data_IF_905646432617
#
_entry.id   IF_905646432617
#
_cell.length_a   1.000
_cell.length_b   1.000
_cell.length_c   1.000
_cell.angle_alpha   90.00
_cell.angle_beta   90.00
_cell.angle_gamma   90.00
#
_symmetry.space_group_name_H-M   'P 1'
#
loop_
_entity.id
_entity.type
_entity.pdbx_description
1 polymer ?
#
# COMPACT_ATOMS: atom_id res chain seq x y z
N UNK A 1 -22.73 18.18 17.45
CA UNK A 1 -22.17 18.40 16.07
C UNK A 1 -21.75 16.83 16.09
N UNK A 2 -21.69 16.46 14.62
CA UNK A 2 -22.07 14.98 14.74
C UNK A 2 -20.35 14.84 13.83
N UNK A 3 -19.43 14.19 14.71
CA UNK A 3 -18.10 13.78 13.96
C UNK A 3 -17.86 12.77 12.75
N UNK A 4 -17.68 13.72 11.53
CA UNK A 4 -18.01 12.67 10.46
C UNK A 4 -16.82 12.06 10.44
N UNK A 5 -16.92 10.71 10.52
CA UNK A 5 -15.96 9.97 10.20
C UNK A 5 -15.61 9.46 8.79
N UNK A 6 -14.20 9.74 8.36
CA UNK A 6 -13.58 9.64 7.43
C UNK A 6 -13.72 8.31 7.02
N UNK A 7 -14.49 7.82 5.84
CA UNK A 7 -13.78 6.50 5.51
C UNK A 7 -13.06 6.20 5.13
N UNK A 8 -12.22 4.83 5.19
CA UNK A 8 -10.71 4.11 4.90
C UNK A 8 -10.80 4.34 3.62
N UNK A 9 -9.92 5.12 3.13
CA UNK A 9 -9.48 5.09 1.76
C UNK A 9 -9.22 3.56 1.59
N UNK A 10 -9.65 3.01 0.61
CA UNK A 10 -9.44 1.71 -0.35
C UNK A 10 -7.88 1.57 -0.37
N UNK A 11 -7.21 0.42 -0.10
CA UNK A 11 -5.64 -0.33 -0.38
C UNK A 11 -5.75 0.42 -2.04
N UNK A 12 -4.70 1.10 -2.16
CA UNK A 12 -4.49 1.53 -3.86
C UNK A 12 -3.20 -0.01 -3.89
N UNK A 13 -4.12 -0.96 -4.82
CA UNK A 13 -3.18 -1.87 -5.34
C UNK A 13 -1.48 -1.53 -6.09
N UNK A 14 -1.51 -0.14 -6.78
CA UNK A 14 -0.47 0.37 -6.77
C UNK A 14 -0.12 1.74 -6.08
N UNK A 15 1.42 1.69 -5.97
CA UNK A 15 2.13 3.15 -5.31
C UNK A 15 1.49 3.94 -6.11
N UNK A 16 1.78 5.24 -5.48
CA UNK A 16 1.36 6.28 -6.17
C UNK A 16 2.33 6.78 -7.81
N UNK A 17 3.34 6.12 -7.05
CA UNK A 17 4.22 6.65 -8.27
C UNK A 17 4.11 5.65 -9.53
N UNK A 18 3.50 4.17 -9.21
CA UNK A 18 3.55 3.74 -10.68
C UNK A 18 2.35 3.92 -11.28
N UNK A 19 1.09 4.27 -10.51
CA UNK A 19 -0.29 4.95 -11.34
C UNK A 19 0.45 6.00 -12.04
N UNK A 20 0.95 6.72 -11.65
CA UNK A 20 1.46 8.10 -11.89
C UNK A 20 2.12 7.26 -13.63
N UNK A 21 2.88 6.46 -13.26
CA UNK A 21 4.12 6.19 -14.53
C UNK A 21 2.89 5.72 -15.44
N UNK A 22 2.14 4.64 -15.25
CA UNK A 22 0.92 3.91 -16.00
C UNK A 22 0.34 5.12 -16.87
N UNK A 23 -0.57 6.08 -16.16
CA UNK A 23 -1.74 7.14 -16.96
C UNK A 23 -0.89 7.61 -18.03
N UNK A 24 0.59 8.24 -17.57
CA UNK A 24 1.45 8.79 -18.22
C UNK A 24 1.39 8.60 -19.86
N UNK A 25 1.79 6.80 -19.57
CA UNK A 25 1.77 6.22 -20.83
C UNK A 25 0.66 5.61 -21.70
N UNK A 26 -0.59 5.19 -20.80
CA UNK A 26 -1.44 5.17 -21.62
C UNK A 26 -1.88 6.50 -22.37
N UNK A 27 -1.99 7.59 -21.17
CA UNK A 27 -2.57 8.40 -22.28
C UNK A 27 -1.76 9.19 -23.49
N UNK A 28 -0.72 9.15 -23.32
CA UNK A 28 0.91 9.39 -24.34
C UNK A 28 0.53 8.50 -25.36
N UNK A 29 0.18 7.16 -25.20
CA UNK A 29 -0.15 6.07 -26.25
C UNK A 29 -1.51 6.04 -27.14
N UNK A 30 -2.60 6.53 -26.26
CA UNK A 30 -3.45 6.81 -26.66
C UNK A 30 -3.26 8.20 -27.80
N UNK A 31 -3.00 9.16 -27.13
CA UNK A 31 -3.04 10.62 -28.19
C UNK A 31 -1.89 10.05 -29.23
N UNK A 32 -0.94 8.98 -29.34
CA UNK A 32 -0.06 8.70 -30.18
C UNK A 32 -0.73 7.33 -31.69
N UNK A 33 -1.82 6.80 -30.91
CA UNK A 33 -2.83 6.22 -32.13
C UNK A 33 -4.12 7.08 -32.47
N UNK A 34 -4.23 8.06 -31.76
CA UNK A 34 -5.55 9.13 -32.19
C UNK A 34 -4.39 9.83 -33.49
N UNK A 35 -3.44 10.23 -33.59
CA UNK A 35 -2.83 11.25 -34.08
C UNK A 35 -2.35 9.63 -35.52
N UNK A 36 -2.36 8.49 -35.22
CA UNK A 36 -2.36 7.86 -36.63
C UNK A 36 -3.12 7.69 -37.34
N UNK A 37 -4.15 7.68 -36.45
CA UNK A 37 -5.78 7.57 -36.85
C UNK A 37 -6.23 8.39 -37.79
N UNK A 38 -5.92 9.77 -37.41
CA UNK A 38 -6.87 11.23 -37.89
C UNK A 38 -5.81 11.81 -38.73
N UNK A 39 -4.71 11.72 -38.53
CA UNK A 39 -4.04 12.69 -39.35
C UNK A 39 -3.28 11.74 -40.35
N UNK A 40 -3.01 12.30 -41.25
CA UNK A 40 -2.65 11.64 -42.90
C UNK A 40 -0.90 11.37 -42.53
N UNK A 41 -0.12 10.25 -42.66
CA UNK A 41 1.27 10.34 -43.04
C UNK A 41 2.16 10.73 -43.89
N UNK A 42 1.61 12.33 -43.84
CA UNK A 42 2.33 13.32 -44.98
C UNK A 42 2.91 14.44 -43.97
N UNK A 43 3.65 14.72 -44.66
CA UNK A 43 4.11 16.35 -44.44
C UNK A 43 4.53 16.37 -42.98
N UNK A 44 4.96 17.75 -42.57
CA UNK A 44 5.64 18.18 -41.41
C UNK A 44 4.68 18.26 -40.48
N UNK A 45 3.11 18.71 -40.95
CA UNK A 45 2.36 18.95 -39.84
C UNK A 45 2.22 17.00 -38.99
N UNK A 46 2.56 16.11 -39.68
CA UNK A 46 2.11 14.72 -38.84
C UNK A 46 3.05 14.47 -38.13
N UNK A 47 4.61 14.80 -38.12
CA UNK A 47 5.82 14.55 -37.21
C UNK A 47 5.68 15.65 -36.42
N UNK A 48 5.35 16.66 -36.78
CA UNK A 48 4.94 17.56 -35.40
C UNK A 48 3.87 17.04 -34.22
N UNK A 49 2.80 16.45 -34.87
CA UNK A 49 1.45 15.76 -34.07
C UNK A 49 2.02 14.95 -33.25
N UNK A 50 2.60 14.01 -34.35
CA UNK A 50 3.86 12.36 -33.35
C UNK A 50 4.55 13.67 -31.81
N UNK A 51 5.00 14.47 -32.17
CA UNK A 51 6.14 14.98 -31.36
C UNK A 51 4.78 15.44 -30.34
N UNK A 52 4.27 16.36 -30.42
CA UNK A 52 3.58 16.81 -29.46
C UNK A 52 2.51 16.37 -28.85
N UNK A 53 1.50 15.09 -29.06
CA UNK A 53 0.83 14.50 -29.29
C UNK A 53 1.09 13.60 -27.70
N UNK A 54 2.14 12.92 -27.55
CA UNK A 54 2.40 12.04 -26.15
C UNK A 54 3.14 13.18 -24.93
N UNK A 55 3.51 14.16 -25.76
CA UNK A 55 3.41 15.27 -24.47
C UNK A 55 2.47 16.14 -24.10
N UNK A 56 1.57 16.36 -24.66
CA UNK A 56 0.12 16.58 -24.04
C UNK A 56 -0.33 15.08 -23.60
N UNK A 57 -0.86 14.65 -23.87
CA UNK A 57 -1.21 13.05 -23.63
C UNK A 57 -0.51 12.92 -22.06
N UNK A 58 0.95 12.74 -21.95
CA UNK A 58 1.72 12.87 -20.67
C UNK A 58 1.16 13.58 -19.56
N UNK A 59 1.29 15.29 -19.93
CA UNK A 59 0.96 15.79 -19.40
C UNK A 59 0.00 16.11 -19.04
N UNK A 60 -1.10 15.44 -20.04
CA UNK A 60 -2.83 15.25 -18.80
C UNK A 60 -2.57 13.86 -18.21
N UNK A 61 -1.93 13.01 -18.11
CA UNK A 61 -1.67 11.65 -17.43
C UNK A 61 -1.14 12.26 -15.87
N UNK A 62 -0.40 13.43 -16.30
CA UNK A 62 0.50 13.36 -14.78
C UNK A 62 -0.55 14.19 -14.11
N UNK A 63 -1.68 15.60 -14.49
CA UNK A 63 -2.64 15.98 -14.37
C UNK A 63 -3.82 14.92 -13.38
N UNK A 64 -4.36 14.52 -14.16
CA UNK A 64 -5.01 13.18 -13.71
C UNK A 64 -4.60 12.25 -12.48
N UNK A 65 -3.23 11.67 -12.87
CA UNK A 65 -2.69 10.85 -11.76
C UNK A 65 -2.63 11.61 -10.53
N UNK A 66 -3.10 13.17 -10.57
CA UNK A 66 -3.37 14.03 -8.85
C UNK A 66 -4.43 13.59 -8.51
N UNK A 67 -4.73 14.94 -7.61
CA UNK A 67 -5.70 15.32 -6.79
C UNK A 67 -7.10 14.96 -7.94
N UNK A 68 -7.22 15.09 -8.61
CA UNK A 68 -8.91 15.25 -9.36
C UNK A 68 -9.25 13.98 -9.93
N UNK A 69 -8.06 13.50 -10.57
CA UNK A 69 -8.29 11.93 -10.54
C UNK A 69 -8.65 11.19 -9.73
N UNK A 70 -8.17 11.15 -8.54
CA UNK A 70 -8.77 10.75 -7.22
C UNK A 70 -10.26 10.83 -6.66
N UNK A 71 -10.70 12.45 -7.08
CA UNK A 71 -11.82 12.71 -6.97
C UNK A 71 -12.83 11.84 -7.56
N UNK A 72 -12.18 11.43 -9.14
CA UNK A 72 -13.27 11.49 -10.31
C UNK A 72 -13.53 9.99 -10.13
N UNK A 73 -11.95 8.96 -9.58
CA UNK A 73 -12.27 7.48 -9.44
C UNK A 73 -13.17 6.96 -8.26
N UNK A 74 -12.67 8.29 -7.06
CA UNK A 74 -14.20 7.80 -5.94
C UNK A 74 -15.36 8.12 -6.21
N UNK A 75 -15.73 8.91 -7.25
CA UNK A 75 -17.07 9.49 -8.00
C UNK A 75 -17.56 8.33 -8.52
N UNK A 76 -16.63 7.48 -9.56
CA UNK A 76 -16.97 6.36 -9.90
C UNK A 76 -17.33 5.44 -9.54
N UNK A 77 -16.18 4.70 -8.25
CA UNK A 77 -16.08 3.97 -7.65
C UNK A 77 -17.54 3.95 -6.93
N UNK A 78 -18.13 5.08 -6.23
CA UNK A 78 -19.41 5.79 -5.40
C UNK A 78 -20.64 5.44 -6.86
N UNK A 79 -20.39 5.69 -7.43
CA UNK A 79 -21.56 5.19 -8.62
C UNK A 79 -22.31 3.14 -8.44
N UNK A 80 -21.24 3.16 -8.63
CA UNK A 80 -21.21 0.80 -8.76
C UNK A 80 -21.34 0.56 -7.28
N UNK A 81 -21.61 1.21 -5.98
CA UNK A 81 -20.88 -0.35 -5.07
C UNK A 81 -22.79 -0.40 -4.68
N UNK A 82 -22.49 -1.33 -4.65
CA UNK A 82 -23.72 -2.52 -4.13
C UNK A 82 -24.48 -1.59 -2.66
N UNK A 83 -25.40 -1.12 -2.53
CA UNK A 83 -25.87 -0.67 -1.23
C UNK A 83 -25.66 -1.80 -0.36
N UNK A 84 -25.80 -2.43 -0.18
CA UNK A 84 -25.59 -4.64 0.38
C UNK A 84 -24.49 -5.05 0.55
N UNK A 85 -23.16 -4.09 0.66
CA UNK A 85 -22.08 -5.11 1.00
C UNK A 85 -22.43 -5.39 2.22
N UNK A 86 -22.39 -7.06 2.07
CA UNK A 86 -22.08 -7.94 3.58
C UNK A 86 -21.17 -7.11 4.55
N UNK A 87 -21.85 -6.99 5.75
CA UNK A 87 -20.80 -6.10 6.88
C UNK A 87 -19.56 -7.61 6.72
N UNK A 88 -18.13 -6.98 6.74
CA UNK A 88 -17.52 -7.86 6.91
C UNK A 88 -17.66 -8.71 8.62
N UNK A 89 -17.44 -9.94 8.37
CA UNK A 89 -17.89 -10.68 9.98
C UNK A 89 -17.17 -10.08 10.74
N UNK A 90 -17.32 -9.36 12.46
CA UNK A 90 -16.04 -8.97 12.93
C UNK A 90 -15.55 -10.04 13.42
N UNK A 91 -13.72 -9.73 13.68
CA UNK A 91 -12.85 -10.73 13.78
C UNK A 91 -13.17 -11.72 14.80
N UNK A 92 -13.92 -11.30 16.07
CA UNK A 92 -14.36 -12.33 16.79
C UNK A 92 -14.86 -13.25 16.84
N UNK A 93 -15.83 -13.17 15.94
CA UNK A 93 -16.86 -13.96 15.01
C UNK A 93 -16.68 -14.98 14.45
N UNK A 94 -14.76 -14.80 13.96
CA UNK A 94 -14.45 -15.84 12.86
C UNK A 94 -14.04 -17.03 14.05
N UNK A 95 -13.97 -18.72 13.22
CA UNK A 95 -13.57 -19.35 13.52
C UNK A 95 -11.92 -19.52 13.97
N UNK A 96 -11.42 -20.02 15.25
CA UNK A 96 -9.99 -19.47 15.54
C UNK A 96 -8.98 -20.31 14.54
N UNK A 97 -9.18 -21.40 13.78
CA UNK A 97 -8.01 -21.30 12.60
C UNK A 97 -8.42 -20.45 11.06
N UNK A 98 -9.40 -19.60 11.11
CA UNK A 98 -9.35 -18.51 10.03
C UNK A 98 -9.21 -17.41 10.17
N UNK A 99 -9.54 -17.13 11.70
CA UNK A 99 -8.80 -16.00 12.30
C UNK A 99 -7.20 -15.85 12.10
N UNK A 100 -6.71 -17.44 12.93
CA UNK A 100 -5.39 -17.17 12.65
C UNK A 100 -4.48 -17.25 11.24
N UNK A 101 -5.09 -17.55 10.36
CA UNK A 101 -5.05 -17.52 8.87
C UNK A 101 -5.36 -16.17 8.41
N UNK A 102 -5.99 -15.44 8.66
CA UNK A 102 -6.39 -14.19 8.35
C UNK A 102 -5.22 -13.10 9.01
N UNK A 103 -4.81 -13.45 10.25
CA UNK A 103 -3.71 -12.85 11.31
C UNK A 103 -2.01 -13.14 10.29
N UNK A 104 -2.38 -13.88 9.91
CA UNK A 104 -1.36 -14.70 9.35
C UNK A 104 -0.73 -13.86 7.59
N UNK A 105 -2.27 -13.57 7.37
CA UNK A 105 -2.53 -13.04 5.91
C UNK A 105 -2.08 -11.82 5.60
N UNK A 106 -2.38 -11.00 6.21
CA UNK A 106 -2.15 -9.58 7.05
C UNK A 106 -0.53 -8.89 7.55
N UNK A 107 -0.25 -9.84 7.56
CA UNK A 107 1.90 -10.14 8.06
C UNK A 107 2.37 -9.05 7.73
N UNK A 108 2.40 -9.23 6.08
CA UNK A 108 3.02 -8.56 5.26
C UNK A 108 2.75 -7.14 5.10
N UNK A 109 1.41 -6.82 5.05
CA UNK A 109 0.78 -5.99 5.00
C UNK A 109 1.59 -4.45 6.36
N UNK A 110 1.12 -5.15 7.47
CA UNK A 110 1.47 -4.98 9.05
C UNK A 110 3.34 -4.55 8.88
N UNK A 111 3.94 -5.57 8.30
CA UNK A 111 5.49 -5.34 8.41
C UNK A 111 6.32 -4.19 7.43
N UNK A 112 5.17 -3.92 6.15
CA UNK A 112 5.44 -3.03 5.19
C UNK A 112 4.40 -1.56 6.21
N UNK A 113 3.95 -1.51 6.54
CA UNK A 113 3.61 -0.37 7.53
C UNK A 113 4.58 -0.16 8.72
N UNK A 114 5.09 -0.99 9.02
CA UNK A 114 5.91 -0.59 10.31
C UNK A 114 7.92 -0.50 9.47
N UNK A 115 8.02 -0.31 8.17
CA UNK A 115 8.87 -0.31 7.41
C UNK A 115 8.82 1.18 7.27
N UNK A 116 7.32 1.55 6.93
CA UNK A 116 7.11 3.36 6.48
C UNK A 116 7.13 4.15 7.50
N UNK A 117 6.70 3.13 8.82
CA UNK A 117 6.69 4.00 10.38
C UNK A 117 8.15 4.67 10.31
N UNK A 118 8.86 3.34 10.39
CA UNK A 118 10.44 3.40 10.98
C UNK A 118 11.14 4.90 10.57
N UNK A 119 10.89 5.83 9.03
CA UNK A 119 10.96 6.79 8.73
C UNK A 119 11.35 7.79 9.64
N UNK A 120 10.03 7.92 10.77
CA UNK A 120 9.63 9.13 11.09
C UNK A 120 9.94 8.81 12.35
N UNK A 121 10.62 7.77 13.08
CA UNK A 121 11.06 7.00 14.13
C UNK A 121 12.38 7.80 14.85
N UNK A 122 12.81 7.39 15.98
CA UNK A 122 14.48 7.96 16.48
C UNK A 122 15.24 6.91 16.21
N UNK A 123 16.45 7.03 16.21
CA UNK A 123 17.56 6.27 15.78
C UNK A 123 17.69 4.83 16.03
N UNK A 124 17.10 4.54 17.61
CA UNK A 124 17.00 3.55 18.04
C UNK A 124 16.07 2.69 18.26
N UNK A 125 15.19 3.43 18.03
CA UNK A 125 13.13 2.89 17.21
C UNK A 125 13.62 2.69 16.15
N UNK A 126 13.97 3.48 15.21
CA UNK A 126 14.26 3.06 13.63
C UNK A 126 14.90 1.90 13.72
N UNK A 127 16.40 1.54 14.04
CA UNK A 127 16.90 0.82 14.23
C UNK A 127 16.15 -0.83 14.51
N UNK A 128 15.38 -0.85 15.83
CA UNK A 128 14.61 -2.11 16.52
C UNK A 128 13.63 -2.00 15.27
N UNK A 129 12.54 -1.54 14.80
CA UNK A 129 11.70 -1.34 13.49
C UNK A 129 12.05 -2.18 12.49
N UNK A 130 13.44 -1.79 11.82
CA UNK A 130 14.12 -2.39 10.72
C UNK A 130 14.63 -4.17 11.18
N UNK A 131 15.48 -4.15 12.07
CA UNK A 131 15.33 -5.48 12.63
C UNK A 131 14.43 -6.69 12.71
N UNK A 132 13.11 -6.02 13.22
CA UNK A 132 11.76 -6.93 13.46
C UNK A 132 11.02 -6.94 11.71
N UNK A 133 11.42 -5.97 11.11
CA UNK A 133 11.00 -6.53 9.80
C UNK A 133 11.60 -7.05 8.79
N UNK A 134 13.06 -7.23 8.88
CA UNK A 134 13.68 -8.18 8.14
C UNK A 134 13.31 -9.76 8.85
N UNK A 135 13.59 -9.85 10.16
CA UNK A 135 13.22 -11.16 11.15
C UNK A 135 12.28 -11.61 10.87
N UNK A 136 11.21 -10.38 10.81
CA UNK A 136 9.64 -11.34 10.13
C UNK A 136 9.51 -11.43 8.98
N UNK A 137 10.11 -10.93 8.13
CA UNK A 137 10.00 -11.38 6.68
C UNK A 137 10.66 -12.91 6.08
N UNK A 138 11.27 -13.43 7.07
CA UNK A 138 12.51 -14.91 7.32
C UNK A 138 11.69 -15.76 8.29
N UNK A 139 10.74 -15.21 8.90
CA UNK A 139 10.56 -15.92 10.15
C UNK A 139 9.83 -17.26 9.58
N UNK A 140 10.13 -18.55 10.58
CA UNK A 140 9.68 -19.63 9.61
C UNK A 140 7.94 -19.32 10.08
N UNK A 141 7.55 -20.33 9.20
CA UNK A 141 5.51 -20.50 9.49
C UNK A 141 5.50 -21.51 10.23
N UNK A 142 4.09 -21.43 11.20
CA UNK A 142 3.56 -21.65 11.88
C UNK A 142 3.38 -21.10 13.04
N UNK A 143 3.68 -20.96 14.57
CA UNK A 143 3.34 -20.50 15.51
C UNK A 143 4.56 -18.83 15.56
N UNK A 144 5.49 -19.18 15.62
CA UNK A 144 6.07 -18.02 15.51
C UNK A 144 5.87 -16.97 14.16
N UNK A 145 5.01 -17.16 12.88
CA UNK A 145 4.25 -15.95 11.97
C UNK A 145 2.83 -15.69 12.61
N UNK A 146 2.22 -16.65 13.81
CA UNK A 146 1.28 -16.17 14.85
C UNK A 146 1.22 -14.89 15.48
N UNK A 147 2.14 -15.49 16.28
CA UNK A 147 3.00 -14.65 17.33
C UNK A 147 3.57 -13.04 16.99
N UNK A 148 4.09 -13.44 15.65
CA UNK A 148 4.36 -11.99 15.20
C UNK A 148 2.83 -11.27 14.90
N UNK A 149 2.09 -12.01 13.98
CA UNK A 149 0.73 -11.51 14.01
C UNK A 149 0.21 -11.10 14.90
N UNK A 150 0.24 -11.16 16.24
CA UNK A 150 -0.61 -10.99 17.18
C UNK A 150 0.12 -9.54 17.86
N UNK A 151 1.37 -9.55 17.74
CA UNK A 151 2.32 -8.68 19.02
C UNK A 151 2.73 -7.44 18.05
N UNK A 152 2.40 -7.46 16.65
CA UNK A 152 3.03 -6.73 15.72
C UNK A 152 2.11 -4.90 15.42
N UNK A 153 0.69 -5.21 15.95
CA UNK A 153 0.23 -4.22 15.98
C UNK A 153 0.29 -3.49 16.95
N UNK A 154 0.73 -3.71 18.30
CA UNK A 154 0.77 -3.31 19.20
C UNK A 154 2.03 -2.70 19.70
N UNK A 155 3.56 -3.38 18.94
CA UNK A 155 4.54 -2.96 18.68
C UNK A 155 4.76 -1.57 18.01
N UNK A 156 3.72 -1.48 16.59
CA UNK A 156 4.18 -0.87 15.67
C UNK A 156 3.29 0.90 16.50
N UNK A 157 2.10 0.63 17.33
CA UNK A 157 1.59 1.78 18.31
C UNK A 157 2.71 1.90 19.19
N UNK A 158 3.46 1.31 20.48
CA UNK A 158 4.45 1.65 21.13
C UNK A 158 5.46 2.16 20.56
N UNK A 159 6.17 2.04 19.41
CA UNK A 159 7.19 2.37 18.47
C UNK A 159 6.55 3.94 18.17
N UNK A 160 5.23 3.91 17.69
CA UNK A 160 5.18 5.30 16.99
C UNK A 160 5.05 6.20 18.21
N UNK A 161 4.82 5.88 19.26
CA UNK A 161 4.59 6.41 20.55
C UNK A 161 5.97 6.49 21.30
N UNK A 162 7.44 6.56 20.59
CA UNK A 162 8.74 6.94 20.94
C UNK A 162 8.87 5.70 22.61
N UNK A 163 8.41 4.46 22.39
CA UNK A 163 8.72 4.15 24.00
C UNK A 163 9.58 3.48 23.93
N UNK A 164 11.04 3.29 24.91
CA UNK A 164 12.13 2.78 24.78
C UNK A 164 12.16 1.10 24.97
N UNK A 165 10.89 1.16 26.04
CA UNK A 165 10.41 -0.26 26.46
C UNK A 165 10.17 -1.11 24.95
N UNK A 166 9.22 -0.83 24.00
CA UNK A 166 8.82 -0.99 22.87
C UNK A 166 10.20 -1.45 21.96
N UNK A 167 11.02 -0.39 22.03
CA UNK A 167 12.35 -0.82 21.22
C UNK A 167 13.10 -2.48 21.54
N UNK A 168 13.12 -1.74 23.21
CA UNK A 168 13.20 -3.57 23.64
C UNK A 168 13.01 -4.60 23.70
N UNK A 169 11.47 -4.76 23.43
CA UNK A 169 10.35 -5.86 22.96
C UNK A 169 10.63 -6.01 21.70
N UNK A 170 10.66 -4.74 20.69
CA UNK A 170 10.81 -4.98 19.53
C UNK A 170 12.23 -5.89 19.05
N UNK A 171 13.47 -5.69 19.71
CA UNK A 171 15.19 -6.23 19.34
C UNK A 171 14.27 -7.76 19.72
N UNK A 172 13.89 -7.88 20.47
CA UNK A 172 13.76 -9.32 21.68
C UNK A 172 13.05 -10.21 20.69
N UNK A 173 11.62 -9.67 20.16
CA UNK A 173 10.89 -10.71 19.45
C UNK A 173 11.48 -10.96 17.57
N UNK A 174 12.80 -9.50 17.18
CA UNK A 174 13.64 -10.29 16.41
C UNK A 174 14.34 -11.08 16.23
N UNK A 175 15.01 -11.13 17.71
CA UNK A 175 15.99 -12.18 18.14
C UNK A 175 15.30 -13.46 18.14
N UNK A 176 14.20 -13.65 18.66
CA UNK A 176 13.25 -14.91 19.07
C UNK A 176 13.15 -15.80 17.31
N UNK A 177 13.00 -14.80 16.41
CA UNK A 177 12.52 -15.13 15.20
C UNK A 177 13.58 -15.68 14.68
N UNK A 178 15.04 -14.77 15.10
CA UNK A 178 16.11 -15.10 14.01
C UNK A 178 16.72 -16.50 14.58
N UNK A 179 16.72 -16.88 15.62
CA UNK A 179 17.15 -18.29 16.11
C UNK A 179 16.13 -19.16 15.28
N UNK A 180 17.17 -20.72 14.82
CA UNK A 180 16.92 -21.48 14.27
C UNK A 180 16.15 -22.68 15.36
N UNK A 181 14.24 -22.52 15.11
CA UNK A 181 13.97 -23.10 15.63
C UNK A 181 12.91 -22.54 16.95
N UNK A 182 12.44 -21.21 16.37
CA UNK A 182 11.43 -20.72 17.13
C UNK A 182 10.40 -21.84 17.61
N UNK A 183 10.10 -22.60 18.31
CA UNK A 183 8.94 -23.11 19.17
C UNK A 183 10.28 -23.41 20.23
N UNK A 184 9.37 -23.07 21.69
CA UNK A 184 9.78 -23.75 22.74
C UNK A 184 7.84 -23.50 23.58
#
# INVERSE_FOLDING_TARGET
>A
MAAKTRAPTAPALMGDWQRRVVLVLLLAGVALAAVGALVPPRGGLYWLAVIVAPLLGGGLGLVLAGGPGRALEARLMASDAPKEAPRPPTPAALPPPLRAALQTAILPVLLAELAGAAARMAPRERAAALALVEAGATAPEGEARQALARDLPGLIAALAAGGATAAGAAEDLARRLALPGGAR
#
